data_IF_559534116409
#
_entry.id   IF_559534116409
#
_cell.length_a   1.000
_cell.length_b   1.000
_cell.length_c   1.000
_cell.angle_alpha   90.00
_cell.angle_beta   90.00
_cell.angle_gamma   90.00
#
_symmetry.space_group_name_H-M   'P 1'
#
loop_
_entity.id
_entity.type
_entity.pdbx_description
1 polymer ?
#
# COMPACT_ATOMS: atom_id res chain seq x y z
N UNK A 1 7.20 -23.77 4.79
CA UNK A 1 7.28 -25.28 4.37
C UNK A 1 7.14 -25.76 3.09
N UNK A 2 7.44 -26.74 3.01
CA UNK A 2 6.96 -27.42 1.68
C UNK A 2 5.94 -29.10 2.24
N UNK A 3 4.94 -28.78 1.37
CA UNK A 3 4.34 -30.38 1.53
C UNK A 3 4.67 -31.53 0.81
N UNK A 4 5.06 -33.30 1.24
CA UNK A 4 5.45 -34.48 0.56
C UNK A 4 4.90 -34.05 -0.91
N UNK A 5 4.10 -33.69 -1.55
CA UNK A 5 4.20 -33.42 -2.90
C UNK A 5 4.72 -32.35 -3.46
N UNK A 6 5.66 -31.09 -2.87
CA UNK A 6 6.21 -30.08 -2.86
C UNK A 6 5.64 -28.94 -3.11
N UNK A 7 4.26 -28.70 -2.42
CA UNK A 7 3.82 -27.62 -2.72
C UNK A 7 3.94 -27.16 -1.25
N UNK A 8 3.97 -25.60 -1.72
CA UNK A 8 4.70 -24.52 -0.07
C UNK A 8 3.46 -24.42 0.91
N UNK A 9 4.01 -24.75 1.86
CA UNK A 9 2.67 -23.99 3.02
C UNK A 9 3.40 -23.28 3.45
N UNK A 10 2.36 -22.34 4.14
CA UNK A 10 2.42 -20.62 4.36
C UNK A 10 1.81 -20.59 5.94
N UNK A 11 3.28 -20.53 6.86
CA UNK A 11 2.49 -19.92 8.38
C UNK A 11 1.82 -19.12 8.46
N UNK A 12 1.35 -18.56 9.31
CA UNK A 12 -0.32 -17.50 9.44
C UNK A 12 1.08 -16.26 9.41
N UNK A 13 2.35 -16.34 10.32
CA UNK A 13 3.32 -15.36 9.91
C UNK A 13 3.69 -15.00 8.75
N UNK A 14 4.23 -16.25 7.91
CA UNK A 14 4.47 -15.46 6.10
C UNK A 14 2.86 -15.19 5.68
N UNK A 15 1.91 -15.51 5.96
CA UNK A 15 0.51 -14.96 5.54
C UNK A 15 0.41 -13.00 6.21
N UNK A 16 0.75 -12.89 7.18
CA UNK A 16 0.81 -11.40 7.47
C UNK A 16 1.99 -11.00 6.89
N UNK A 17 3.11 -11.19 6.25
CA UNK A 17 4.41 -10.47 6.27
C UNK A 17 3.68 -10.70 4.21
N UNK A 18 2.66 -11.45 3.71
CA UNK A 18 2.72 -11.16 2.20
C UNK A 18 1.52 -9.95 2.33
N UNK A 19 0.63 -10.10 3.24
CA UNK A 19 -0.34 -8.69 3.12
C UNK A 19 0.19 -7.51 3.28
N UNK A 20 1.59 -7.42 4.32
CA UNK A 20 2.00 -6.37 4.57
C UNK A 20 2.66 -6.20 3.19
N UNK A 21 3.68 -6.69 2.89
CA UNK A 21 4.44 -6.27 1.59
C UNK A 21 3.12 -5.83 0.28
N UNK A 22 1.79 -6.72 0.02
CA UNK A 22 0.98 -6.01 -0.76
C UNK A 22 0.31 -5.08 -0.20
N UNK A 23 0.42 -4.56 0.61
CA UNK A 23 0.18 -2.90 1.11
C UNK A 23 1.31 -1.96 0.69
N UNK A 24 2.56 -2.81 1.16
CA UNK A 24 4.17 -1.84 0.87
C UNK A 24 3.91 -1.11 -0.76
N UNK A 25 3.61 -2.61 -1.54
CA UNK A 25 3.47 -2.66 -3.29
C UNK A 25 2.18 -1.61 -3.12
N UNK A 26 1.22 -1.81 -2.95
CA UNK A 26 0.31 -0.89 -3.33
C UNK A 26 0.21 0.51 -2.99
N UNK A 27 1.10 1.11 -2.10
CA UNK A 27 1.06 2.56 -1.65
C UNK A 27 2.30 3.23 -2.17
N UNK A 28 3.01 2.08 -3.60
CA UNK A 28 3.68 2.68 -4.30
C UNK A 28 5.21 2.37 -3.98
N UNK A 29 5.67 1.30 -3.19
CA UNK A 29 7.10 1.27 -2.36
C UNK A 29 7.66 0.50 -3.51
N UNK A 30 8.82 0.58 -3.98
CA UNK A 30 9.52 0.18 -5.20
C UNK A 30 10.00 -1.51 -4.78
N UNK A 31 9.95 -2.29 -5.22
CA UNK A 31 10.30 -3.90 -5.38
C UNK A 31 11.83 -4.20 -4.33
N UNK A 32 12.64 -3.13 -4.20
CA UNK A 32 14.22 -2.97 -3.64
C UNK A 32 13.74 -2.71 -2.57
N UNK A 33 13.07 -1.92 -2.09
CA UNK A 33 12.65 -1.23 -0.60
C UNK A 33 11.48 -2.69 0.23
N UNK A 34 10.95 -3.58 -0.41
CA UNK A 34 9.94 -4.40 -0.05
C UNK A 34 11.16 -5.44 0.17
N UNK A 35 11.97 -5.78 -0.62
CA UNK A 35 13.21 -6.92 -0.29
C UNK A 35 14.18 -6.33 1.10
N UNK A 36 14.20 -5.16 1.51
CA UNK A 36 15.00 -4.77 2.27
C UNK A 36 13.81 -5.00 3.61
N UNK A 37 12.53 -4.38 3.46
CA UNK A 37 11.67 -4.77 4.65
C UNK A 37 11.43 -6.36 4.85
N UNK A 38 11.56 -6.95 4.40
CA UNK A 38 11.68 -8.93 4.00
C UNK A 38 12.97 -9.07 4.90
N UNK A 39 13.92 -8.61 4.14
CA UNK A 39 15.43 -8.71 5.02
C UNK A 39 15.22 -8.84 6.75
N UNK A 40 14.74 -7.15 6.59
CA UNK A 40 14.44 -6.96 8.49
C UNK A 40 14.25 -7.72 9.49
N UNK A 41 12.81 -7.92 8.99
CA UNK A 41 12.01 -8.96 9.38
C UNK A 41 12.39 -10.41 9.71
N UNK A 42 13.47 -10.61 9.18
CA UNK A 42 14.91 -11.93 9.34
C UNK A 42 15.65 -11.35 10.15
N UNK A 43 16.15 -10.59 10.21
CA UNK A 43 17.14 -9.83 11.34
C UNK A 43 16.47 -9.59 12.94
N UNK A 44 15.23 -10.09 12.72
CA UNK A 44 14.39 -10.07 14.38
C UNK A 44 14.51 -7.98 14.95
N UNK A 45 14.53 -8.26 16.09
CA UNK A 45 14.63 -7.07 17.30
C UNK A 45 15.76 -6.12 16.65
N UNK A 46 16.50 -6.39 16.05
CA UNK A 46 17.68 -5.29 15.73
C UNK A 46 16.83 -4.55 14.77
N UNK A 47 16.37 -4.76 13.47
CA UNK A 47 15.94 -3.98 12.59
C UNK A 47 14.22 -3.12 13.13
N UNK A 48 14.28 -3.37 14.25
CA UNK A 48 12.47 -2.42 14.72
C UNK A 48 12.83 -1.33 14.33
N UNK A 49 13.44 -0.47 14.78
CA UNK A 49 13.81 1.66 14.54
C UNK A 49 13.50 1.25 12.84
N UNK A 50 14.25 0.17 12.14
CA UNK A 50 14.05 0.46 10.40
C UNK A 50 13.06 0.70 9.98
N UNK A 51 11.90 -0.66 10.45
CA UNK A 51 10.75 -0.96 10.50
C UNK A 51 10.15 -0.32 10.22
N UNK A 52 9.67 0.62 11.50
CA UNK A 52 8.75 1.37 12.21
C UNK A 52 9.18 2.93 11.48
N UNK A 53 10.28 3.11 10.85
CA UNK A 53 10.60 4.40 10.54
C UNK A 53 10.25 4.49 8.84
N UNK A 54 10.02 3.17 8.14
CA UNK A 54 9.57 2.15 6.86
C UNK A 54 8.03 2.87 6.58
N UNK A 55 7.67 2.43 8.02
CA UNK A 55 6.13 2.07 7.79
C UNK A 55 5.30 3.88 7.99
N UNK A 56 6.42 4.74 8.95
CA UNK A 56 5.66 6.07 8.80
C UNK A 56 5.83 6.64 7.52
N UNK A 57 6.90 6.71 7.26
CA UNK A 57 7.30 7.47 5.71
C UNK A 57 6.12 6.63 4.81
N UNK A 58 5.55 5.52 4.79
CA UNK A 58 4.75 5.10 3.87
C UNK A 58 3.36 5.60 4.53
N UNK A 59 3.37 5.38 5.67
CA UNK A 59 1.94 5.82 5.92
C UNK A 59 2.23 7.64 5.66
N UNK A 60 2.98 8.11 6.02
CA UNK A 60 2.50 9.88 5.06
C UNK A 60 2.45 10.09 3.57
N UNK A 61 3.24 8.74 2.67
CA UNK A 61 3.40 8.76 1.48
C UNK A 61 1.49 8.95 0.69
N UNK A 62 0.64 7.38 1.66
CA UNK A 62 -0.65 6.82 1.80
C UNK A 62 -1.51 8.23 1.76
N UNK A 63 -1.48 9.09 2.80
CA UNK A 63 -2.21 10.59 3.74
C UNK A 63 -2.13 10.83 2.53
N UNK A 64 -0.59 10.92 1.75
CA UNK A 64 -0.27 12.73 0.77
C UNK A 64 -1.53 11.97 -0.55
N UNK A 65 -1.13 10.94 -0.77
CA UNK A 65 -2.47 10.04 -1.98
C UNK A 65 -3.17 10.67 -1.73
N UNK A 66 -3.96 10.05 -0.36
CA UNK A 66 -5.17 10.07 -0.08
C UNK A 66 -5.72 11.39 -0.55
N UNK A 67 -4.94 12.74 0.12
CA UNK A 67 -5.10 13.70 0.24
C UNK A 67 -5.47 14.94 -1.78
N UNK A 68 -4.25 14.19 -2.37
CA UNK A 68 -4.68 14.20 -3.95
C UNK A 68 -5.65 13.82 -4.62
N UNK A 69 -6.01 12.86 -4.58
CA UNK A 69 -7.32 11.64 -4.70
C UNK A 69 -8.46 12.58 -4.77
N UNK A 70 -8.69 13.14 -3.53
CA UNK A 70 -9.88 13.75 -2.65
C UNK A 70 -10.08 15.22 -3.28
N UNK A 71 -9.06 15.75 -4.02
CA UNK A 71 -8.84 17.32 -4.79
C UNK A 71 -9.40 16.76 -5.95
N UNK A 72 -8.29 15.81 -6.96
CA UNK A 72 -9.26 15.27 -7.72
C UNK A 72 -10.63 15.24 -8.06
N UNK A 73 -10.82 14.46 -6.79
CA UNK A 73 -12.70 13.89 -6.95
C UNK A 73 -13.36 14.96 -7.04
N UNK A 74 -13.03 16.02 -6.46
CA UNK A 74 -13.39 17.79 -6.10
C UNK A 74 -13.88 17.81 -7.34
N UNK A 75 -12.43 18.09 -8.34
CA UNK A 75 -12.78 18.78 -9.68
C UNK A 75 -13.65 18.05 -10.60
N UNK A 76 -13.76 16.53 -10.43
CA UNK A 76 -14.72 15.55 -11.32
C UNK A 76 -15.86 15.90 -10.66
N UNK A 77 -16.60 16.28 -9.04
CA UNK A 77 -17.89 16.31 -9.25
C UNK A 77 -17.97 17.76 -9.26
N UNK A 78 -17.31 18.56 -9.37
CA UNK A 78 -17.95 19.98 -9.90
C UNK A 78 -18.25 19.89 -11.64
N UNK A 79 -17.13 19.29 -12.38
CA UNK A 79 -17.58 19.04 -13.82
C UNK A 79 -18.75 18.38 -14.28
N UNK A 80 -19.20 17.51 -13.16
CA UNK A 80 -20.21 16.39 -13.17
C UNK A 80 -21.33 17.21 -13.30
N UNK A 81 -21.37 18.17 -11.86
CA UNK A 81 -22.64 18.85 -11.75
C UNK A 81 -22.67 20.20 -12.75
N UNK A 82 -21.44 20.51 -13.36
CA UNK A 82 -21.76 21.70 -14.18
C UNK A 82 -22.63 21.31 -15.89
N UNK A 83 -22.01 19.88 -15.74
CA UNK A 83 -23.20 19.02 -17.33
C UNK A 83 -24.56 18.88 -17.20
N UNK A 84 -24.63 18.23 -15.63
CA UNK A 84 -25.53 17.98 -15.20
C UNK A 84 -26.78 19.27 -15.63
N UNK A 85 -26.27 20.75 -14.79
CA UNK A 85 -26.25 21.68 -14.81
C UNK A 85 -27.46 21.70 -16.65
N UNK A 86 -26.34 22.25 -17.35
CA UNK A 86 -26.23 21.95 -19.08
C UNK A 86 -27.15 21.27 -19.82
N UNK A 87 -27.25 19.89 -19.13
CA UNK A 87 -28.17 19.23 -19.94
C UNK A 87 -29.74 19.38 -19.72
N UNK A 88 -29.65 19.74 -18.24
CA UNK A 88 -31.13 20.30 -18.27
C UNK A 88 -31.95 21.59 -18.56
N UNK A 89 -30.93 22.67 -18.76
CA UNK A 89 -31.12 23.75 -19.36
C UNK A 89 -31.00 24.19 -21.19
N UNK A 90 -31.15 22.50 -21.56
CA UNK A 90 -30.97 22.32 -23.11
C UNK A 90 -32.47 21.96 -23.62
#
# INVERSE_FOLDING_TARGET
KRSPGGLRLFSQEEINCIEDVECLKKTGMSLKDIAAYVSWKQEGDSSLLARLNLIRNQRLTLEQNIRNLEKELTKLTHKQWYYEQAVAAG
#
